data_IF_275512323034
#
_entry.id   IF_275512323034
#
_cell.length_a   1.000
_cell.length_b   1.000
_cell.length_c   1.000
_cell.angle_alpha   90.00
_cell.angle_beta   90.00
_cell.angle_gamma   90.00
#
_symmetry.space_group_name_H-M   'P 1'
#
loop_
_entity.id
_entity.type
_entity.pdbx_description
1 polymer ?
#
# COMPACT_ATOMS: atom_id res chain seq x y z
N UNK A 1 20.98 22.66 -15.01
CA UNK A 1 19.99 22.76 -16.11
C UNK A 1 18.79 22.07 -15.98
N UNK A 2 17.65 22.28 -16.49
CA UNK A 2 16.13 21.74 -16.28
C UNK A 2 16.28 20.90 -17.35
N UNK A 3 16.17 18.82 -16.99
CA UNK A 3 15.85 17.94 -17.50
C UNK A 3 14.12 18.02 -17.88
N UNK A 4 13.13 17.69 -18.78
CA UNK A 4 12.40 17.62 -19.10
C UNK A 4 12.13 15.84 -19.31
N UNK A 5 10.86 15.86 -18.90
CA UNK A 5 10.26 13.94 -18.58
C UNK A 5 9.20 14.21 -19.48
N UNK A 6 8.82 13.68 -19.93
CA UNK A 6 7.80 12.78 -21.75
C UNK A 6 7.42 12.25 -21.03
N UNK A 7 5.91 12.13 -20.67
CA UNK A 7 5.07 10.43 -20.48
C UNK A 7 4.12 10.39 -21.19
N UNK A 8 3.86 9.32 -21.61
CA UNK A 8 2.20 8.73 -22.00
C UNK A 8 1.23 8.06 -20.84
N UNK A 9 0.50 8.74 -20.51
CA UNK A 9 -0.49 8.28 -19.23
C UNK A 9 -2.11 7.94 -19.84
N UNK A 10 -2.52 7.14 -19.75
CA UNK A 10 -3.88 7.13 -19.75
C UNK A 10 -4.80 8.06 -19.38
N UNK A 11 -6.12 8.43 -20.03
CA UNK A 11 -6.50 9.38 -19.96
C UNK A 11 -7.38 9.84 -18.57
N UNK A 12 -8.02 8.40 -17.99
CA UNK A 12 -8.18 8.69 -16.87
C UNK A 12 -7.51 8.97 -16.11
N UNK A 13 -6.18 8.47 -15.71
CA UNK A 13 -5.18 8.73 -14.48
C UNK A 13 -4.49 10.49 -14.99
N UNK A 14 -4.63 10.95 -16.14
CA UNK A 14 -4.03 12.45 -16.86
C UNK A 14 -5.61 13.51 -16.03
N UNK A 15 -7.16 12.93 -16.19
CA UNK A 15 -8.25 13.43 -15.64
C UNK A 15 -8.22 13.35 -14.34
N UNK A 16 -8.03 12.45 -13.12
CA UNK A 16 -7.48 12.63 -11.54
C UNK A 16 -6.55 13.07 -11.22
N UNK A 17 -5.48 13.48 -12.16
CA UNK A 17 -4.28 14.13 -11.81
C UNK A 17 -4.87 15.35 -11.85
N UNK A 18 -5.80 16.03 -12.43
CA UNK A 18 -5.86 17.42 -13.20
C UNK A 18 -6.77 17.84 -12.29
N UNK A 19 -7.65 16.96 -11.71
CA UNK A 19 -8.98 17.46 -11.07
C UNK A 19 -8.01 17.45 -9.25
N UNK A 20 -7.20 16.70 -9.14
CA UNK A 20 -6.35 16.80 -7.94
C UNK A 20 -5.87 18.13 -7.66
N UNK A 21 -4.82 18.44 -8.71
CA UNK A 21 -4.14 19.69 -8.66
C UNK A 21 -5.44 20.97 -8.83
N UNK A 22 -6.10 20.92 -9.35
CA UNK A 22 -6.76 22.16 -9.39
C UNK A 22 -7.76 22.03 -7.78
N UNK A 23 -8.08 21.12 -6.94
CA UNK A 23 -8.67 20.82 -5.08
C UNK A 23 -7.64 21.42 -4.89
N UNK A 24 -6.18 21.27 -5.12
CA UNK A 24 -4.95 21.61 -4.26
C UNK A 24 -4.57 23.29 -5.08
N UNK A 25 -5.12 23.80 -5.38
CA UNK A 25 -4.28 24.95 -6.39
C UNK A 25 -3.16 24.98 -6.58
N UNK A 26 -2.59 23.91 -7.26
CA UNK A 26 -1.37 23.57 -7.65
C UNK A 26 -1.39 23.46 -9.69
N UNK A 27 -0.42 23.21 -9.96
CA UNK A 27 -0.07 23.03 -11.85
C UNK A 27 -0.01 21.59 -11.27
N UNK A 28 -0.53 20.90 -12.70
CA UNK A 28 -0.63 19.14 -12.24
C UNK A 28 1.36 19.04 -12.60
N UNK A 29 2.04 19.75 -13.01
CA UNK A 29 3.35 19.30 -13.31
C UNK A 29 4.17 19.56 -11.83
N UNK A 30 4.03 20.89 -11.02
CA UNK A 30 3.96 20.58 -9.77
C UNK A 30 3.82 19.22 -8.85
N UNK A 31 2.45 19.23 -8.95
CA UNK A 31 2.30 17.78 -8.17
C UNK A 31 2.63 16.34 -8.72
N UNK A 32 2.82 16.20 -9.97
CA UNK A 32 3.62 14.96 -10.39
C UNK A 32 5.08 15.22 -10.20
N UNK A 33 5.69 16.01 -9.95
CA UNK A 33 6.78 16.49 -9.86
C UNK A 33 7.14 15.90 -8.22
N UNK A 34 6.22 16.38 -7.67
CA UNK A 34 6.43 16.34 -6.02
C UNK A 34 6.30 14.82 -5.66
N UNK A 35 4.99 13.91 -6.57
CA UNK A 35 4.58 12.57 -6.70
C UNK A 35 5.59 11.71 -7.01
N UNK A 36 6.45 12.16 -8.18
CA UNK A 36 7.17 10.95 -8.52
C UNK A 36 8.59 11.47 -7.46
N UNK A 37 9.00 12.65 -6.58
CA UNK A 37 9.78 12.91 -5.92
C UNK A 37 9.97 11.83 -4.74
N UNK A 38 8.78 11.49 -4.37
CA UNK A 38 7.78 11.01 -3.51
C UNK A 38 7.66 9.54 -3.57
N UNK A 39 8.05 8.92 -5.06
CA UNK A 39 7.66 7.80 -5.01
C UNK A 39 9.44 7.27 -5.83
N UNK A 40 10.01 8.08 -6.28
CA UNK A 40 11.68 7.65 -6.50
C UNK A 40 12.66 8.07 -5.35
N UNK A 41 12.33 8.68 -4.67
CA UNK A 41 13.04 9.31 -3.23
C UNK A 41 13.38 8.67 -2.35
N UNK A 42 12.56 7.65 -2.47
CA UNK A 42 12.74 6.50 -1.41
C UNK A 42 13.41 5.09 -1.32
N UNK A 43 14.88 5.36 -1.40
CA UNK A 43 15.39 4.10 -1.09
C UNK A 43 15.41 3.71 0.43
N UNK A 44 14.08 3.68 1.05
CA UNK A 44 13.59 2.96 1.91
C UNK A 44 14.12 1.31 1.60
N UNK A 45 15.09 0.88 2.95
CA UNK A 45 15.63 -0.40 3.32
C UNK A 45 14.22 -0.76 3.70
N UNK A 46 13.78 -1.52 3.89
CA UNK A 46 12.44 -2.47 4.43
C UNK A 46 12.45 -1.90 5.56
N UNK A 47 13.22 -2.40 6.52
CA UNK A 47 13.30 -1.56 8.11
C UNK A 47 13.00 0.16 7.97
N UNK A 48 13.35 0.86 7.09
CA UNK A 48 12.79 2.42 7.12
C UNK A 48 11.11 2.80 7.23
N UNK A 49 11.29 1.82 5.78
CA UNK A 49 9.44 1.06 5.39
C UNK A 49 8.75 1.03 6.56
N UNK A 50 9.09 0.06 7.10
CA UNK A 50 8.39 -0.63 8.30
C UNK A 50 8.30 0.56 9.54
N UNK A 51 9.28 0.84 9.89
CA UNK A 51 9.00 2.15 11.04
C UNK A 51 7.91 3.04 10.63
N UNK A 52 8.09 3.78 9.27
CA UNK A 52 7.42 4.45 8.67
C UNK A 52 5.83 4.25 8.93
N UNK A 53 5.65 3.18 8.38
CA UNK A 53 4.23 2.60 8.30
C UNK A 53 3.75 2.35 9.76
N UNK A 54 4.17 1.90 11.08
CA UNK A 54 4.31 2.24 11.96
C UNK A 54 4.14 3.43 13.01
N UNK A 55 5.32 4.18 12.51
CA UNK A 55 4.38 5.33 12.77
C UNK A 55 3.83 6.75 12.25
N UNK A 56 2.80 5.86 11.10
CA UNK A 56 1.86 6.73 10.33
C UNK A 56 0.66 5.79 10.88
N UNK A 57 0.88 4.72 11.64
CA UNK A 57 -0.43 3.80 12.28
C UNK A 57 -1.04 2.94 11.23
N UNK A 58 -0.19 2.83 10.33
CA UNK A 58 -0.75 2.04 8.76
C UNK A 58 -0.56 0.62 8.79
N UNK A 59 0.50 0.45 10.05
CA UNK A 59 0.87 -0.95 10.54
C UNK A 59 0.58 -0.93 12.04
N UNK A 60 -0.17 -2.16 12.64
CA UNK A 60 -0.10 -2.96 13.99
C UNK A 60 0.99 -3.93 14.04
N UNK A 61 1.90 -4.05 15.19
CA UNK A 61 3.02 -4.62 15.59
C UNK A 61 2.54 -5.04 17.03
N UNK A 62 2.20 -5.87 17.34
CA UNK A 62 1.91 -6.97 18.69
C UNK A 62 3.39 -7.68 18.94
N UNK A 63 3.71 -7.61 19.70
CA UNK A 63 4.66 -8.93 20.54
C UNK A 63 3.46 -9.53 20.85
N UNK A 64 3.66 -11.18 20.15
CA UNK A 64 3.44 -12.52 20.34
C UNK A 64 3.24 -13.18 22.06
N UNK A 65 2.32 -13.64 22.39
CA UNK A 65 2.42 -13.78 23.64
C UNK A 65 3.04 -15.49 23.95
N UNK A 66 3.05 -15.56 22.76
CA UNK A 66 4.30 -17.12 22.81
C UNK A 66 5.40 -17.09 21.60
N UNK A 67 6.25 -18.62 21.41
CA UNK A 67 6.57 -19.03 20.09
C UNK A 67 5.51 -18.72 18.94
N UNK A 68 5.83 -18.58 17.51
CA UNK A 68 4.95 -18.86 16.80
C UNK A 68 4.85 -20.37 16.29
N UNK A 69 3.75 -20.82 16.61
CA UNK A 69 3.98 -22.50 15.75
C UNK A 69 4.33 -22.53 14.48
N UNK A 70 4.99 -23.97 14.41
CA UNK A 70 5.71 -24.52 13.30
C UNK A 70 4.68 -24.88 12.28
N UNK A 71 5.61 -25.10 11.24
CA UNK A 71 4.13 -25.49 10.08
C UNK A 71 3.76 -26.23 10.02
N UNK A 72 3.89 -27.45 10.48
CA UNK A 72 3.06 -28.99 11.01
C UNK A 72 2.00 -28.73 12.11
N UNK A 73 2.86 -28.17 12.86
CA UNK A 73 1.85 -27.35 14.05
C UNK A 73 0.63 -26.89 13.78
N UNK A 74 0.88 -25.41 12.73
CA UNK A 74 -0.11 -24.79 11.98
C UNK A 74 -1.10 -25.78 10.95
N UNK A 75 -0.76 -26.61 10.58
CA UNK A 75 -1.31 -27.62 9.70
C UNK A 75 -2.17 -27.99 10.68
N UNK A 76 -1.64 -28.97 11.67
CA UNK A 76 -2.70 -29.69 12.33
C UNK A 76 -3.80 -28.89 13.04
N UNK A 77 -3.20 -27.65 13.31
CA UNK A 77 -4.58 -26.74 14.10
C UNK A 77 -5.52 -26.49 13.05
N UNK A 78 -4.95 -25.89 11.56
CA UNK A 78 -6.08 -25.36 10.98
C UNK A 78 -6.70 -26.59 10.31
N UNK A 79 -6.45 -28.11 10.42
CA UNK A 79 -6.94 -28.43 9.46
C UNK A 79 -8.51 -28.87 9.88
N UNK A 80 -9.19 -28.28 8.63
CA UNK A 80 -10.64 -28.09 8.89
C UNK A 80 -11.24 -26.90 8.64
N UNK A 81 -10.43 -26.10 9.01
CA UNK A 81 -10.58 -24.86 8.75
C UNK A 81 -10.94 -24.02 7.58
N UNK A 82 -10.94 -24.36 6.64
CA UNK A 82 -11.21 -24.03 5.30
C UNK A 82 -12.07 -23.55 4.72
N UNK A 83 -13.45 -24.48 5.40
CA UNK A 83 -14.83 -23.46 4.70
C UNK A 83 -15.15 -22.75 5.44
N UNK A 84 -14.51 -22.48 6.76
CA UNK A 84 -15.06 -21.02 7.19
C UNK A 84 -13.96 -20.04 7.21
N UNK A 85 -12.77 -20.44 6.92
CA UNK A 85 -12.07 -19.59 6.58
C UNK A 85 -12.36 -18.41 5.12
N UNK A 86 -12.72 -19.62 4.06
CA UNK A 86 -13.71 -19.24 3.10
C UNK A 86 -14.70 -18.50 3.20
N UNK A 87 -15.59 -18.90 3.48
CA UNK A 87 -16.92 -17.75 4.57
C UNK A 87 -16.11 -16.69 4.37
N UNK A 88 -15.22 -16.70 5.44
CA UNK A 88 -15.06 -15.40 6.42
C UNK A 88 -14.52 -14.14 5.39
N UNK A 89 -13.61 -15.29 4.47
CA UNK A 89 -13.22 -13.95 3.59
C UNK A 89 -14.23 -14.11 2.28
N UNK A 90 -15.05 -14.56 2.49
CA UNK A 90 -16.01 -13.88 1.12
C UNK A 90 -16.59 -13.19 1.88
N UNK A 91 -17.09 -13.08 2.86
CA UNK A 91 -17.69 -12.11 3.81
C UNK A 91 -17.42 -10.62 3.72
N UNK A 92 -15.74 -10.54 4.01
CA UNK A 92 -15.08 -9.98 3.18
C UNK A 92 -14.84 -8.61 1.76
N UNK A 93 -14.96 -9.96 1.35
CA UNK A 93 -15.01 -9.81 -0.16
C UNK A 93 -15.82 -9.16 -1.23
N UNK A 94 -17.28 -8.35 0.26
CA UNK A 94 -18.19 -7.18 -0.46
C UNK A 94 -18.48 -7.08 -1.48
N UNK A 95 -19.10 -6.69 -2.53
CA UNK A 95 -19.70 -6.14 -4.17
C UNK A 95 -19.15 -5.23 -4.34
N UNK A 96 -17.97 -4.76 -4.85
CA UNK A 96 -17.58 -3.30 -5.33
C UNK A 96 -17.89 -3.76 -6.84
#
# INVERSE_FOLDING_TARGET
MKQQLILRVDPELHTRLKARAEAEGRSVNELATEWLRAGVGQEETPQEWHRRLLADGKLVTFEPDGPAPGHDELERVSAGWGTSVSEALDWTRGEW
#
